data_IF_194223575631
#
_entry.id   IF_194223575631
#
_cell.length_a   1.000
_cell.length_b   1.000
_cell.length_c   1.000
_cell.angle_alpha   90.00
_cell.angle_beta   90.00
_cell.angle_gamma   90.00
#
_symmetry.space_group_name_H-M   'P 1'
#
loop_
_entity.id
_entity.type
_entity.pdbx_description
1 polymer ?
#
# COMPACT_ATOMS: atom_id res chain seq x y z
N UNK A 1 5.63 -6.04 -6.64
CA UNK A 1 4.48 -4.82 -7.01
C UNK A 1 3.59 -5.17 -6.14
N UNK A 2 2.70 -4.67 -5.18
CA UNK A 2 1.73 -4.73 -4.22
C UNK A 2 0.63 -4.61 -5.21
N UNK A 3 -0.44 -5.79 -5.02
CA UNK A 3 -1.69 -5.87 -5.90
C UNK A 3 -2.70 -4.50 -4.97
N UNK A 4 -3.61 -3.96 -5.44
CA UNK A 4 -4.29 -3.01 -4.71
C UNK A 4 -5.98 -4.32 -4.27
N UNK A 5 -6.06 -4.16 -2.92
CA UNK A 5 -7.08 -5.15 -2.71
C UNK A 5 -8.84 -4.55 -3.41
N UNK A 6 -8.69 -3.19 -3.43
CA UNK A 6 -10.13 -3.13 -3.84
C UNK A 6 -10.43 -2.94 -5.13
N UNK A 7 -9.62 -2.85 -6.34
CA UNK A 7 -9.18 -2.93 -7.59
C UNK A 7 -8.58 -3.82 -8.66
N UNK A 8 -7.65 -4.39 -7.46
CA UNK A 8 -7.04 -5.64 -8.21
C UNK A 8 -5.85 -5.19 -9.40
N UNK A 9 -5.13 -3.35 -9.20
CA UNK A 9 -4.56 -3.26 -9.74
C UNK A 9 -2.97 -3.49 -9.10
N UNK A 10 -1.79 -3.41 -10.00
CA UNK A 10 -0.81 -3.45 -9.71
C UNK A 10 -0.21 -2.34 -9.85
N UNK A 11 -0.57 -1.02 -9.98
CA UNK A 11 -0.06 0.33 -10.04
C UNK A 11 -0.11 1.21 -8.12
N UNK A 12 0.59 -0.02 -7.77
CA UNK A 12 0.58 0.34 -6.20
C UNK A 12 1.71 1.84 -5.93
N UNK A 13 2.02 2.66 -5.54
CA UNK A 13 3.12 3.13 -5.37
C UNK A 13 3.15 3.48 -3.33
N UNK A 14 4.49 3.04 -3.38
CA UNK A 14 4.68 3.35 -1.35
C UNK A 14 4.86 4.71 -1.17
N UNK A 15 4.05 5.25 -0.16
CA UNK A 15 4.24 6.44 0.06
C UNK A 15 4.87 6.96 1.34
N UNK A 16 4.98 5.85 2.12
CA UNK A 16 6.06 6.04 3.37
C UNK A 16 6.03 5.06 3.92
N UNK A 17 7.47 4.35 4.34
CA UNK A 17 7.42 3.00 4.92
C UNK A 17 7.25 2.83 6.72
N UNK A 18 6.88 4.09 7.16
CA UNK A 18 6.08 4.22 8.36
C UNK A 18 4.73 4.35 8.20
N UNK A 19 3.77 3.67 8.16
CA UNK A 19 2.38 3.67 8.36
C UNK A 19 2.17 3.97 9.69
N UNK A 20 0.76 3.50 10.38
CA UNK A 20 0.74 4.09 11.73
C UNK A 20 1.28 3.43 12.55
N UNK A 21 2.28 2.17 12.36
CA UNK A 21 3.24 1.70 13.06
C UNK A 21 4.55 1.04 12.78
N UNK A 22 5.65 1.08 12.84
CA UNK A 22 6.86 0.72 12.57
C UNK A 22 6.92 -0.32 11.32
N UNK A 23 5.91 -1.72 11.81
CA UNK A 23 5.96 -2.91 10.76
C UNK A 23 4.78 -2.38 9.48
N UNK A 24 4.15 -1.31 9.67
CA UNK A 24 3.34 -0.93 8.58
C UNK A 24 3.91 -0.15 7.75
N UNK A 25 3.90 -0.27 6.32
CA UNK A 25 3.89 0.77 5.52
C UNK A 25 3.03 1.11 4.40
N UNK A 26 2.89 2.36 4.47
CA UNK A 26 1.71 3.22 3.79
C UNK A 26 1.63 3.04 2.04
N UNK A 27 1.15 2.29 1.07
CA UNK A 27 0.67 2.53 -0.25
C UNK A 27 -0.61 3.03 -0.85
N UNK A 28 -0.19 3.50 -1.49
CA UNK A 28 -1.08 4.04 -2.15
C UNK A 28 -1.79 3.47 -3.39
N UNK A 29 -3.00 3.28 -3.85
CA UNK A 29 -3.01 2.60 -5.59
C UNK A 29 -3.39 3.98 -6.61
N UNK A 30 -2.87 3.94 -7.81
CA UNK A 30 -2.76 5.37 -8.78
C UNK A 30 -4.22 4.77 -9.58
N UNK A 31 -4.32 3.78 -9.51
CA UNK A 31 -5.70 3.36 -10.21
C UNK A 31 -7.55 3.99 -9.74
N UNK A 32 -7.19 3.29 -8.25
CA UNK A 32 -8.03 3.68 -7.60
C UNK A 32 -8.27 5.32 -6.76
N UNK A 33 -6.75 5.87 -5.83
CA UNK A 33 -6.78 6.54 -5.87
C UNK A 33 -6.80 6.17 -4.11
N UNK A 34 -7.36 5.29 -3.65
CA UNK A 34 -7.70 4.69 -2.42
C UNK A 34 -5.96 4.73 -1.47
N UNK A 35 -5.42 4.50 -0.21
CA UNK A 35 -4.61 4.69 0.34
C UNK A 35 -4.57 3.00 1.54
N UNK A 36 -3.67 2.45 1.92
CA UNK A 36 -3.79 1.21 2.18
C UNK A 36 -2.86 0.90 2.58
N UNK A 37 -2.64 0.40 4.41
CA UNK A 37 -1.25 -0.29 5.17
C UNK A 37 -1.08 -1.22 4.28
N UNK A 38 0.32 -1.84 4.42
CA UNK A 38 0.67 -2.96 3.45
C UNK A 38 1.42 -3.12 5.00
N UNK A 39 1.23 -4.60 5.21
CA UNK A 39 2.20 -5.47 6.32
C UNK A 39 3.57 -5.63 6.14
N UNK A 40 4.41 -5.07 6.17
CA UNK A 40 6.18 -5.87 6.04
C UNK A 40 5.85 -7.02 6.97
N UNK A 41 5.81 -8.21 6.50
CA UNK A 41 5.85 -9.24 6.95
C UNK A 41 7.00 -10.16 6.00
N UNK A 42 8.11 -9.76 7.34
CA UNK A 42 9.44 -10.32 7.45
C UNK A 42 9.62 -11.52 6.86
#
# INVERSE_FOLDING_TARGET
>A
AVKCPQCSSLNTKELTRFGSTSCKALYVCKDCLEPFDYFKVL
#
